data_IF_131844252543
#
_entry.id   IF_131844252543
#
_cell.length_a   1.000
_cell.length_b   1.000
_cell.length_c   1.000
_cell.angle_alpha   90.00
_cell.angle_beta   90.00
_cell.angle_gamma   90.00
#
_symmetry.space_group_name_H-M   'P 1'
#
loop_
_entity.id
_entity.type
_entity.pdbx_description
1 polymer ?
#
# COMPACT_ATOMS: atom_id res chain seq x y z
N UNK A 1 -12.17 -0.81 -9.60
CA UNK A 1 -12.13 -2.48 -9.30
C UNK A 1 -12.69 -2.38 -8.16
N UNK A 2 -11.02 -2.33 -7.06
CA UNK A 2 -10.92 -2.73 -5.66
C UNK A 2 -11.81 -2.51 -4.53
N UNK A 3 -12.17 -1.01 -4.79
CA UNK A 3 -13.21 -0.08 -3.70
C UNK A 3 -14.33 -0.39 -3.96
N UNK A 4 -14.61 -0.86 -5.17
CA UNK A 4 -15.94 -1.55 -5.56
C UNK A 4 -15.72 -2.85 -4.96
N UNK A 5 -15.32 -3.26 -4.95
CA UNK A 5 -15.24 -4.72 -4.59
C UNK A 5 -15.42 -4.73 -2.91
N UNK A 6 -14.43 -3.78 -2.06
CA UNK A 6 -15.04 -3.69 -0.81
C UNK A 6 -15.98 -3.02 -0.12
N UNK A 7 -16.75 -2.09 -1.06
CA UNK A 7 -17.94 -1.49 -0.62
C UNK A 7 -18.67 -2.45 -1.09
N UNK A 8 -18.97 -3.12 -2.33
CA UNK A 8 -20.39 -3.78 -3.09
C UNK A 8 -20.57 -5.30 -2.47
N UNK A 9 -19.57 -6.00 -2.49
CA UNK A 9 -19.36 -7.51 -2.29
C UNK A 9 -19.26 -7.47 -0.78
N UNK A 10 -18.55 -7.09 0.23
CA UNK A 10 -17.79 -6.99 1.35
C UNK A 10 -18.62 -6.15 2.28
N UNK A 11 -19.40 -5.44 1.85
CA UNK A 11 -20.00 -4.35 2.67
C UNK A 11 -19.06 -3.16 3.67
N UNK A 12 -17.87 -3.21 3.01
CA UNK A 12 -16.90 -2.56 3.94
C UNK A 12 -16.19 -1.62 3.74
N UNK A 13 -16.92 -0.55 4.83
CA UNK A 13 -16.85 1.16 4.86
C UNK A 13 -15.52 1.68 5.41
N UNK A 14 -14.57 1.74 5.21
CA UNK A 14 -13.76 2.41 6.73
C UNK A 14 -14.40 3.69 7.30
N UNK A 15 -14.01 3.78 8.23
CA UNK A 15 -13.68 5.36 8.73
C UNK A 15 -12.67 5.97 8.66
N UNK A 16 -11.60 5.21 8.90
CA UNK A 16 -10.37 6.42 8.61
C UNK A 16 -9.36 5.30 7.25
N UNK A 17 -8.79 6.33 6.20
CA UNK A 17 -8.04 5.56 5.78
C UNK A 17 -6.72 5.91 5.92
N UNK A 18 -5.75 5.11 6.20
CA UNK A 18 -4.20 5.57 6.27
C UNK A 18 -3.41 4.96 5.01
N UNK A 19 -3.08 6.62 4.36
CA UNK A 19 -2.13 6.41 3.21
C UNK A 19 -0.20 6.05 3.64
N UNK A 20 0.12 4.60 3.17
CA UNK A 20 1.86 4.31 3.82
C UNK A 20 1.93 5.50 2.34
N UNK A 21 2.87 6.77 2.97
CA UNK A 21 3.70 7.36 1.83
C UNK A 21 4.80 6.33 1.52
N UNK A 22 5.92 6.73 0.70
CA UNK A 22 4.89 7.91 -0.64
C UNK A 22 3.59 6.28 -1.77
N UNK A 23 4.50 5.42 -1.62
CA UNK A 23 4.16 4.43 -2.73
C UNK A 23 2.45 4.17 -2.51
N UNK A 24 1.86 4.19 -1.23
CA UNK A 24 0.19 3.89 -1.54
C UNK A 24 -0.42 5.46 -2.07
N UNK A 25 0.34 6.41 -2.07
CA UNK A 25 -0.60 7.90 -1.94
C UNK A 25 -1.46 7.61 -3.29
N UNK A 26 -1.16 6.87 -4.54
CA UNK A 26 -1.63 6.76 -5.77
C UNK A 26 -3.39 5.93 -5.44
N UNK A 27 -3.25 5.01 -4.89
CA UNK A 27 -4.00 3.83 -4.76
C UNK A 27 -5.05 4.11 -3.07
N UNK A 28 -4.75 5.23 -2.54
CA UNK A 28 -5.18 5.33 -1.47
C UNK A 28 -5.90 6.91 -1.72
N UNK A 29 -5.45 7.70 -2.76
CA UNK A 29 -6.29 9.01 -2.99
C UNK A 29 -7.79 8.08 -3.91
N UNK A 30 -7.41 7.43 -4.95
CA UNK A 30 -8.08 6.96 -5.36
C UNK A 30 -9.33 6.04 -5.00
N UNK A 31 -9.26 5.14 -3.83
CA UNK A 31 -10.12 4.64 -3.03
C UNK A 31 -11.13 5.29 -2.04
N UNK A 32 -9.81 6.82 -1.43
CA UNK A 32 -10.50 7.67 -0.66
C UNK A 32 -11.65 8.65 -1.54
N UNK A 33 -11.43 9.06 -2.66
CA UNK A 33 -12.41 9.94 -3.54
C UNK A 33 -13.96 8.68 -3.92
N UNK A 34 -13.45 7.19 -4.37
CA UNK A 34 -14.51 6.42 -4.70
C UNK A 34 -15.70 6.16 -2.91
N UNK A 35 -15.01 6.10 -1.98
CA UNK A 35 -15.75 6.53 -0.84
C UNK A 35 -16.32 7.74 -0.69
N UNK A 36 -15.82 8.73 -0.55
CA UNK A 36 -16.33 9.88 -0.64
C UNK A 36 -17.55 10.30 -1.18
N UNK A 37 -17.40 9.74 -2.52
CA UNK A 37 -18.59 9.70 -3.66
C UNK A 37 -20.28 8.71 -2.69
N UNK A 38 -19.45 7.37 -2.30
CA UNK A 38 -20.37 6.33 -1.80
C UNK A 38 -21.36 6.78 -0.32
N UNK A 39 -20.27 7.42 -0.02
CA UNK A 39 -20.81 8.03 1.32
C UNK A 39 -21.88 9.06 1.33
N UNK A 40 -21.56 9.77 0.20
CA UNK A 40 -22.24 11.37 -0.32
C UNK A 40 -23.69 10.51 -0.83
N UNK A 41 -23.87 9.59 -1.66
CA UNK A 41 -25.38 8.83 -1.72
C UNK A 41 -26.14 7.97 -0.49
N UNK A 42 -25.22 7.89 0.39
CA UNK A 42 -25.73 7.19 1.36
C UNK A 42 -26.22 8.23 3.40
N UNK A 43 -25.90 9.53 2.86
CA UNK A 43 -25.60 10.47 3.71
C UNK A 43 -24.89 10.26 5.25
N UNK A 44 -23.95 9.71 4.55
CA UNK A 44 -22.80 9.33 5.49
C UNK A 44 -21.85 10.21 5.60
N UNK A 45 -20.95 10.76 6.66
CA UNK A 45 -19.83 11.43 7.26
C UNK A 45 -18.88 11.05 6.29
N UNK A 46 -17.92 11.48 5.34
CA UNK A 46 -16.78 11.44 4.31
C UNK A 46 -16.14 10.40 5.11
N UNK A 47 -15.07 9.50 4.30
CA UNK A 47 -14.23 9.30 5.05
C UNK A 47 -12.98 9.55 5.53
N UNK A 48 -12.33 9.58 6.55
CA UNK A 48 -11.11 10.11 7.42
C UNK A 48 -9.95 9.69 6.53
N UNK A 49 -9.43 11.05 5.93
CA UNK A 49 -8.03 10.60 5.23
C UNK A 49 -6.78 10.38 5.97
N UNK A 50 -5.78 10.29 6.20
CA UNK A 50 -4.55 10.08 6.99
C UNK A 50 -3.57 9.75 6.39
N UNK A 51 -2.22 10.11 6.30
CA UNK A 51 -1.05 9.85 5.88
C UNK A 51 0.02 9.09 7.04
N UNK A 52 0.62 8.22 6.39
CA UNK A 52 1.63 7.96 7.83
C UNK A 52 3.29 7.39 7.04
N UNK A 53 4.26 7.96 8.01
CA UNK A 53 5.43 7.88 6.72
C UNK A 53 6.01 6.55 7.18
N UNK A 54 6.52 5.81 6.77
CA UNK A 54 6.67 4.14 7.01
C UNK A 54 7.97 3.90 5.76
N UNK A 55 9.14 3.55 6.79
CA UNK A 55 10.63 3.32 6.21
C UNK A 55 10.65 2.00 6.43
N UNK A 56 11.43 1.55 5.38
CA UNK A 56 12.04 0.03 5.58
C UNK A 56 13.46 0.58 5.26
N UNK A 57 14.55 0.33 6.38
CA UNK A 57 15.98 0.76 6.35
C UNK A 57 16.44 -0.39 5.78
N UNK A 58 16.34 -0.88 4.49
CA UNK A 58 17.36 -1.96 3.91
C UNK A 58 18.30 -1.00 2.81
N UNK A 59 19.46 -0.90 4.00
CA UNK A 59 21.07 -1.24 3.50
C UNK A 59 21.14 -2.12 2.95
N UNK A 60 21.31 -2.60 1.45
CA UNK A 60 21.68 -3.41 0.70
C UNK A 60 22.50 -4.21 1.33
N UNK A 61 22.79 -4.06 2.40
CA UNK A 61 24.05 -5.20 2.80
C UNK A 61 23.44 -5.35 4.37
N UNK A 62 22.55 -5.25 4.79
CA UNK A 62 22.30 -5.38 6.06
C UNK A 62 20.68 -5.71 6.51
N UNK A 63 20.23 -6.81 5.99
CA UNK A 63 18.41 -6.98 6.20
C UNK A 63 17.81 -6.36 7.93
N UNK A 64 18.20 -5.26 8.39
CA UNK A 64 17.30 -4.95 9.48
C UNK A 64 15.99 -5.08 9.44
N UNK A 65 15.54 -6.44 10.05
CA UNK A 65 14.06 -6.38 10.24
C UNK A 65 13.24 -5.68 11.03
N UNK A 66 13.68 -4.47 10.85
CA UNK A 66 12.72 -2.95 11.40
C UNK A 66 12.30 -2.18 10.47
N UNK A 67 11.20 -1.45 10.79
CA UNK A 67 10.63 -0.61 9.78
C UNK A 67 10.83 0.81 11.10
N UNK A 68 11.49 1.55 10.62
CA UNK A 68 10.71 2.96 11.11
C UNK A 68 9.78 3.77 10.92
N UNK A 69 8.36 3.96 11.85
CA UNK A 69 7.57 4.90 11.53
C UNK A 69 7.48 6.38 11.98
N UNK A 70 7.92 7.29 10.99
CA UNK A 70 8.44 8.57 10.97
C UNK A 70 7.65 9.48 11.49
N UNK A 71 6.71 9.34 11.04
CA UNK A 71 5.29 9.91 11.45
C UNK A 71 3.96 9.68 11.24
N UNK A 72 2.65 10.00 11.48
CA UNK A 72 1.47 10.00 10.93
C UNK A 72 0.54 11.55 11.33
N UNK A 73 0.13 11.49 10.34
CA UNK A 73 -0.64 13.43 9.89
C UNK A 73 -2.10 12.86 10.95
N UNK A 74 -2.36 11.96 11.80
CA UNK A 74 -3.33 11.92 12.25
C UNK A 74 -2.98 10.25 13.10
N UNK A 75 -2.72 10.71 14.70
CA UNK A 75 -2.03 9.74 15.65
C UNK A 75 -3.28 8.44 15.58
N UNK A 76 -2.83 7.27 15.37
CA UNK A 76 -3.79 6.25 15.56
C UNK A 76 -4.58 6.20 17.12
N UNK A 77 -3.72 6.82 18.33
CA UNK A 77 -3.97 6.85 19.66
C UNK A 77 -5.68 7.81 19.67
N UNK A 78 -5.90 8.47 18.76
CA UNK A 78 -7.65 9.18 18.42
C UNK A 78 -8.32 8.62 17.84
N UNK A 79 -8.00 7.40 17.11
CA UNK A 79 -9.16 6.29 17.05
C UNK A 79 -9.98 5.61 18.32
N UNK A 80 -11.15 5.77 17.34
CA UNK A 80 -12.42 5.16 18.78
C UNK A 80 -12.52 3.64 18.46
N UNK A 81 -12.66 3.06 19.82
CA UNK A 81 -13.40 1.70 19.56
C UNK A 81 -14.67 1.60 18.95
N UNK A 82 -14.59 0.57 17.43
CA UNK A 82 -15.58 0.45 16.69
C UNK A 82 -15.63 1.36 15.65
N UNK A 83 -14.35 1.98 14.99
CA UNK A 83 -14.25 2.54 13.99
C UNK A 83 -13.54 1.27 13.53
N UNK A 84 -13.54 1.13 11.86
CA UNK A 84 -12.85 0.62 10.78
C UNK A 84 -11.88 1.53 10.33
N UNK A 85 -10.76 0.48 9.99
CA UNK A 85 -9.66 1.60 9.58
C UNK A 85 -9.13 0.37 8.15
N UNK A 86 -9.16 1.23 7.45
CA UNK A 86 -8.19 0.90 6.13
C UNK A 86 -6.52 1.13 6.10
N UNK A 87 -5.58 0.39 6.05
CA UNK A 87 -4.18 1.04 5.73
C UNK A 87 -4.20 0.45 4.30
N UNK A 88 -3.74 1.34 3.12
CA UNK A 88 -3.19 1.64 1.73
C UNK A 88 -1.80 1.47 1.51
N UNK A 89 -1.18 0.22 0.66
CA UNK A 89 -0.25 0.54 0.32
C UNK A 89 -0.14 -0.20 -0.66
N UNK A 90 1.30 0.39 -1.96
CA UNK A 90 1.49 0.23 -2.94
C UNK A 90 1.80 -1.13 -3.65
N UNK A 91 2.25 -1.68 -2.55
CA UNK A 91 3.14 -3.18 -2.36
C UNK A 91 3.34 -3.84 -0.79
N UNK A 92 2.83 -4.94 -0.91
CA UNK A 92 3.20 -5.97 0.07
C UNK A 92 4.36 -7.22 -0.81
N UNK A 93 5.42 -6.85 -0.04
CA UNK A 93 6.87 -7.57 -0.39
C UNK A 93 7.05 -8.64 0.70
N UNK A 94 7.76 -8.25 1.43
CA UNK A 94 8.68 -8.80 2.26
C UNK A 94 6.99 -9.05 3.93
N UNK A 95 6.18 -7.67 4.16
CA UNK A 95 4.86 -7.31 4.91
C UNK A 95 5.42 -6.73 5.82
N UNK A 96 7.02 -6.51 5.99
CA UNK A 96 7.02 -5.32 7.57
C UNK A 96 6.57 -4.58 7.26
N UNK A 97 6.59 -3.52 6.91
CA UNK A 97 6.12 -2.33 6.84
C UNK A 97 4.32 -2.76 7.17
N UNK A 98 3.70 -3.40 6.38
CA UNK A 98 1.86 -3.70 6.67
C UNK A 98 1.78 -4.63 8.09
N UNK A 99 3.01 -5.35 8.49
CA UNK A 99 2.60 -5.73 10.31
C UNK A 99 2.83 -5.03 10.95
N UNK A 100 3.74 -3.79 10.46
CA UNK A 100 4.03 -2.49 11.89
C UNK A 100 2.96 -1.96 12.01
N UNK A 101 2.47 -1.35 10.36
CA UNK A 101 1.28 -0.54 10.64
C UNK A 101 0.24 -0.74 11.35
N UNK A 102 -0.14 -2.46 10.94
CA UNK A 102 -1.43 -2.64 11.46
C UNK A 102 -1.68 -2.66 12.90
N UNK A 103 -0.09 -3.92 13.41
CA UNK A 103 0.23 -3.69 14.78
C UNK A 103 -0.03 -2.29 15.46
N UNK A 104 0.64 -1.51 14.88
CA UNK A 104 0.34 0.32 15.67
C UNK A 104 -1.10 0.59 16.07
N UNK A 105 -1.76 0.43 14.61
CA UNK A 105 -3.25 0.34 14.88
C UNK A 105 -4.04 -0.40 15.97
N UNK A 106 -3.54 -1.60 15.85
CA UNK A 106 -3.90 -2.27 17.36
C UNK A 106 -3.82 -2.12 18.73
N UNK A 107 -2.64 -1.73 18.74
CA UNK A 107 -2.26 -1.14 20.12
C UNK A 107 -2.90 -0.20 20.36
N UNK A 108 -3.49 0.62 19.67
CA UNK A 108 -4.22 1.72 19.76
C UNK A 108 -5.25 1.42 20.32
N UNK A 109 -5.57 0.20 20.28
CA UNK A 109 -7.00 -0.55 20.55
C UNK A 109 -7.96 -0.76 19.64
N UNK A 110 -7.50 -0.87 18.54
CA UNK A 110 -8.69 -0.87 17.03
C UNK A 110 -8.51 -2.66 17.32
N UNK A 111 -9.36 -3.65 17.13
CA UNK A 111 -9.21 -4.85 16.93
C UNK A 111 -8.90 -5.20 15.55
N UNK A 112 -8.49 -6.57 15.41
CA UNK A 112 -7.89 -6.76 13.83
C UNK A 112 -8.52 -7.03 13.16
N UNK A 113 -10.09 -7.41 13.23
CA UNK A 113 -11.40 -7.60 11.97
C UNK A 113 -11.69 -6.38 11.91
N UNK A 114 -11.63 -5.28 12.41
CA UNK A 114 -11.57 -3.62 12.31
C UNK A 114 -10.59 -3.18 11.13
N UNK A 115 -9.45 -3.68 10.93
CA UNK A 115 -8.55 -3.35 10.08
C UNK A 115 -8.73 -4.17 8.83
N UNK A 116 -8.73 -3.41 7.89
CA UNK A 116 -8.49 -3.76 6.60
C UNK A 116 -7.00 -3.84 5.94
N UNK A 117 -6.44 -3.93 5.10
CA UNK A 117 -5.39 -3.71 4.02
C UNK A 117 -5.44 -4.41 2.53
N UNK A 118 -5.18 -2.89 2.25
CA UNK A 118 -5.70 -2.51 0.67
C UNK A 118 -4.06 -2.54 -0.27
N UNK A 119 -3.57 -3.32 -0.62
CA UNK A 119 -2.27 -2.97 -1.91
C UNK A 119 -2.70 -2.84 -3.61
N UNK A 120 -1.69 -2.59 -4.14
CA UNK A 120 -1.69 -2.52 -5.20
C UNK A 120 -1.50 -3.71 -6.01
N UNK A 121 0.05 -4.06 -5.40
CA UNK A 121 0.74 -5.27 -6.04
C UNK A 121 0.73 -6.50 -4.41
N UNK A 122 0.50 -7.66 -4.90
CA UNK A 122 0.73 -8.59 -3.74
C UNK A 122 1.74 -9.81 -4.26
N UNK A 123 2.80 -9.51 -3.86
CA UNK A 123 3.98 -10.50 -3.53
C UNK A 123 3.43 -11.40 -2.65
N UNK A 124 3.61 -12.79 -2.88
CA UNK A 124 3.61 -13.80 -2.16
C UNK A 124 4.85 -14.69 -2.77
N UNK A 125 5.94 -14.69 -1.71
CA UNK A 125 7.34 -15.21 -1.72
C UNK A 125 6.83 -16.31 -0.88
N UNK A 126 6.78 -17.55 -1.68
CA UNK A 126 6.39 -19.01 -0.99
C UNK A 126 7.77 -19.91 -0.40
N UNK A 127 8.96 -19.22 -0.91
CA UNK A 127 10.32 -19.30 -0.67
C UNK A 127 10.92 -18.81 0.84
N UNK A 128 9.74 -18.11 1.60
CA UNK A 128 9.97 -17.71 2.46
C UNK A 128 9.10 -18.08 3.72
N UNK A 129 8.40 -19.42 3.18
CA UNK A 129 7.55 -19.67 3.99
C UNK A 129 7.89 -20.63 5.10
N UNK A 130 7.58 -20.44 6.35
CA UNK A 130 8.00 -21.20 7.61
C UNK A 130 6.48 -22.48 7.59
N UNK A 131 6.97 -23.66 7.51
CA UNK A 131 5.84 -24.65 7.64
C UNK A 131 4.55 -24.30 6.93
N UNK A 132 4.90 -23.66 5.47
CA UNK A 132 4.00 -23.54 4.48
C UNK A 132 2.80 -22.51 4.88
N UNK A 133 3.11 -21.81 5.77
CA UNK A 133 2.68 -20.44 6.56
C UNK A 133 3.72 -19.23 6.02
N UNK A 134 3.24 -18.04 5.68
CA UNK A 134 3.70 -16.99 5.55
C UNK A 134 4.46 -16.70 6.97
N UNK A 135 5.84 -16.14 6.83
CA UNK A 135 6.22 -15.56 8.32
C UNK A 135 6.08 -14.74 9.27
N UNK A 136 4.93 -13.62 8.12
CA UNK A 136 4.21 -12.33 9.08
C UNK A 136 3.01 -13.18 9.05
N UNK A 137 1.88 -12.54 10.22
CA UNK A 137 0.95 -13.34 10.42
C UNK A 137 -0.04 -12.36 9.80
N UNK A 138 0.10 -11.32 9.23
CA UNK A 138 -0.93 -10.20 8.51
C UNK A 138 -0.35 -10.08 7.22
N UNK A 139 -1.82 -10.25 6.67
CA UNK A 139 -1.91 -10.28 4.96
C UNK A 139 -2.47 -9.19 4.48
N UNK A 140 -2.50 -8.87 3.21
CA UNK A 140 -3.46 -8.01 2.32
C UNK A 140 -4.67 -8.97 2.77
N UNK A 141 -6.25 -7.69 2.73
CA UNK A 141 -7.24 -8.21 2.43
C UNK A 141 -7.54 -8.05 1.42
N UNK A 142 -6.66 -7.16 0.68
CA UNK A 142 -7.44 -6.94 -0.80
C UNK A 142 -6.29 -6.44 -1.43
N UNK A 143 -6.22 -6.72 -2.83
CA UNK A 143 -5.01 -6.53 -4.03
C UNK A 143 -5.50 -6.28 -5.29
N UNK A 144 -4.62 -5.18 -6.10
CA UNK A 144 -5.07 -5.12 -7.71
C UNK A 144 -4.69 -6.11 -8.13
N UNK A 145 -3.59 -6.78 -7.96
CA UNK A 145 -2.63 -7.51 -8.96
C UNK A 145 -1.99 -8.30 -7.60
N UNK A 146 -1.96 -9.80 -8.03
CA UNK A 146 -1.11 -10.59 -7.47
C UNK A 146 0.11 -11.71 -7.69
N UNK A 147 1.09 -11.92 -7.31
CA UNK A 147 2.45 -12.52 -7.74
C UNK A 147 2.93 -13.18 -6.76
N UNK A 148 2.86 -14.44 -7.18
CA UNK A 148 3.46 -15.96 -6.40
C UNK A 148 4.42 -15.92 -7.37
N UNK A 149 5.45 -16.14 -6.25
CA UNK A 149 7.06 -16.72 -6.53
C UNK A 149 7.70 -17.54 -5.71
N UNK A 150 8.02 -18.86 -6.28
CA UNK A 150 8.64 -19.94 -5.92
C UNK A 150 9.46 -19.96 -5.41
N UNK A 151 10.46 -19.27 -6.10
CA UNK A 151 12.00 -19.09 -5.76
C UNK A 151 12.65 -17.60 -5.27
N UNK A 152 13.92 -17.80 -5.25
CA UNK A 152 14.36 -16.23 -5.23
C UNK A 152 15.00 -15.88 -6.80
N UNK A 153 15.19 -16.72 -7.40
CA UNK A 153 14.98 -16.23 -8.86
C UNK A 153 14.07 -15.69 -9.39
N UNK A 154 12.84 -16.35 -9.12
CA UNK A 154 11.47 -15.68 -9.63
C UNK A 154 10.85 -14.30 -8.72
N UNK A 155 12.37 -13.70 -8.38
CA UNK A 155 12.36 -12.00 -7.58
C UNK A 155 11.57 -11.19 -8.95
N UNK A 156 10.72 -10.34 -8.15
CA UNK A 156 10.00 -9.33 -9.62
C UNK A 156 10.48 -7.89 -8.57
N UNK A 157 11.16 -7.40 -9.10
CA UNK A 157 11.22 -5.61 -9.39
C UNK A 157 10.07 -5.08 -9.91
N UNK A 158 8.73 -4.77 -9.40
CA UNK A 158 8.01 -3.93 -9.95
C UNK A 158 8.14 -2.25 -9.64
N UNK A 159 8.12 -1.55 -10.84
CA UNK A 159 8.59 -0.39 -10.84
C UNK A 159 7.30 0.49 -11.08
N UNK A 160 6.85 1.37 -10.29
CA UNK A 160 5.98 1.92 -10.12
C UNK A 160 6.13 3.76 -11.25
N UNK A 161 6.15 3.44 -12.41
CA UNK A 161 6.57 4.65 -13.42
C UNK A 161 5.92 5.81 -12.87
N UNK A 162 4.66 6.09 -12.17
CA UNK A 162 4.34 7.29 -11.43
C UNK A 162 4.55 7.93 -10.79
N UNK A 163 5.64 7.52 -10.12
CA UNK A 163 6.90 8.10 -9.02
C UNK A 163 8.04 7.77 -8.80
N UNK A 164 8.33 6.80 -9.34
CA UNK A 164 9.92 6.12 -9.65
C UNK A 164 10.58 6.55 -11.07
N UNK A 165 11.12 7.63 -10.87
CA UNK A 165 12.10 7.46 -11.88
C UNK A 165 13.48 7.44 -11.90
N UNK A 166 14.10 6.55 -11.23
CA UNK A 166 15.40 6.01 -11.02
C UNK A 166 15.35 4.52 -11.36
N UNK A 167 15.66 4.03 -12.17
CA UNK A 167 15.99 3.04 -13.36
C UNK A 167 14.54 2.91 -13.94
N UNK A 168 14.01 3.83 -14.71
CA UNK A 168 12.93 4.21 -15.59
C UNK A 168 13.93 4.11 -16.93
N UNK A 169 13.75 2.94 -17.99
CA UNK A 169 14.03 2.43 -18.88
C UNK A 169 13.30 3.21 -20.15
N UNK A 170 14.28 3.53 -21.02
CA UNK A 170 13.64 4.40 -22.20
C UNK A 170 12.36 3.73 -22.59
N UNK A 171 11.96 2.28 -22.73
CA UNK A 171 10.82 1.80 -23.50
C UNK A 171 10.13 1.68 -22.47
N UNK A 172 9.89 1.92 -20.85
CA UNK A 172 9.11 2.46 -20.27
C UNK A 172 8.50 3.71 -20.07
N UNK A 173 9.41 4.75 -20.44
CA UNK A 173 9.49 5.66 -20.92
C UNK A 173 8.01 6.44 -22.06
N UNK A 174 8.64 5.76 -23.17
CA UNK A 174 8.21 5.25 -24.52
C UNK A 174 6.42 5.00 -24.34
N UNK A 175 6.40 3.76 -23.48
CA UNK A 175 5.33 3.00 -23.31
C UNK A 175 4.29 4.09 -22.78
N UNK A 176 4.42 4.28 -21.37
CA UNK A 176 3.90 5.06 -20.21
C UNK A 176 3.72 6.33 -20.32
N UNK A 177 4.12 7.37 -20.98
CA UNK A 177 3.92 9.04 -20.78
C UNK A 177 3.79 9.31 -22.69
N UNK A 178 2.58 10.16 -22.73
CA UNK A 178 1.86 10.00 -23.87
C UNK A 178 2.71 11.46 -24.65
N UNK A 179 3.79 12.60 -23.66
CA UNK A 179 3.30 13.65 -24.40
C UNK A 179 4.56 13.62 -24.48
N UNK A 180 5.43 14.28 -25.62
CA UNK A 180 6.66 14.25 -26.37
C UNK A 180 7.87 15.19 -25.90
N UNK A 181 7.18 16.33 -25.24
CA UNK A 181 7.61 17.30 -23.97
C UNK A 181 8.24 16.44 -22.33
N UNK A 182 7.20 15.45 -21.97
CA UNK A 182 7.45 14.76 -20.86
C UNK A 182 8.89 13.77 -21.13
N UNK A 183 8.40 12.92 -22.02
CA UNK A 183 9.46 12.29 -22.73
C UNK A 183 10.72 12.41 -22.99
N UNK A 184 10.99 13.66 -23.48
CA UNK A 184 12.04 14.16 -24.02
C UNK A 184 12.88 15.09 -22.35
N UNK A 185 12.18 15.56 -21.54
CA UNK A 185 12.41 15.61 -19.90
C UNK A 185 12.76 14.37 -19.28
N UNK A 186 12.09 13.33 -19.26
CA UNK A 186 12.65 12.03 -18.67
C UNK A 186 13.43 10.78 -19.16
N UNK A 187 13.70 11.20 -20.44
CA UNK A 187 14.67 10.58 -21.19
C UNK A 187 16.25 11.51 -20.64
N UNK A 188 16.45 12.70 -20.81
CA UNK A 188 17.07 13.81 -20.28
C UNK A 188 17.57 13.36 -18.66
N UNK A 189 16.98 13.06 -18.09
CA UNK A 189 17.06 13.01 -16.34
C UNK A 189 17.62 11.89 -15.79
N UNK A 190 16.89 10.65 -16.74
CA UNK A 190 17.44 9.26 -16.74
C UNK A 190 18.74 8.37 -17.40
N UNK A 191 19.12 9.45 -18.09
CA UNK A 191 20.21 8.66 -18.82
C UNK A 191 21.69 8.97 -17.92
N UNK A 192 21.25 9.82 -16.74
CA UNK A 192 22.65 9.48 -16.07
C UNK A 192 22.50 8.53 -15.11
#
# INVERSE_FOLDING_TARGET
>A
KLAHKMYKEDGFIPDVIYDSLRGGAYLANVISEYYKLQCSKINREPVFYAAVVARSYGKLVEHTNKVDIDGWTWSPNNLKKGQKVLIVDDIFDTGLTVNSLVTTVMNAGIPREDIKVAVYDYKICTYQWVDGKPALPIQPDYWCRKHVLNSKDDYLWIHYTCHEFIGLTHDEIEEVYTDPEVRSILHEICEE
#
